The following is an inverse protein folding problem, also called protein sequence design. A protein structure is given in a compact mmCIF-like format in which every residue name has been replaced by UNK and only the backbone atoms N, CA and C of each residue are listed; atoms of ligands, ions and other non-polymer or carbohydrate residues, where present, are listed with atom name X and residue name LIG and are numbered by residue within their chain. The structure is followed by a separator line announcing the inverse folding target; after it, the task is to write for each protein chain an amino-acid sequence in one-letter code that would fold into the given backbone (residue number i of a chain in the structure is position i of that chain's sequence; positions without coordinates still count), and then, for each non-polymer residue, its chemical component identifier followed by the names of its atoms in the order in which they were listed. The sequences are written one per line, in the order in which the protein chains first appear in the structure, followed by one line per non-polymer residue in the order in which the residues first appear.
data_IF_113382784020
#
_entry.id   IF_113382784020
#
_cell.length_a   1.000
_cell.length_b   1.000
_cell.length_c   1.000
_cell.angle_alpha   90.00
_cell.angle_beta   90.00
_cell.angle_gamma   90.00
#
_symmetry.space_group_name_H-M   'P 1'
#
loop_
_entity.id
_entity.type
_entity.pdbx_description
1 polymer ?
#
# COMPACT_ATOMS: atom_id res chain seq x y z
N UNK A 1 43.46 29.66 -44.54
CA UNK A 1 43.59 28.12 -43.78
C UNK A 1 44.52 28.04 -42.50
N UNK A 2 43.41 27.84 -41.08
CA UNK A 2 42.59 27.17 -41.24
C UNK A 2 41.45 27.59 -40.17
N UNK A 3 40.04 27.30 -40.17
CA UNK A 3 39.26 27.43 -39.54
C UNK A 3 39.36 26.04 -38.39
N UNK A 4 39.02 26.39 -36.72
CA UNK A 4 38.77 25.48 -36.23
C UNK A 4 37.39 25.38 -35.96
N UNK A 5 36.81 23.77 -36.36
CA UNK A 5 35.47 23.29 -35.99
C UNK A 5 34.85 22.51 -35.01
N UNK A 6 34.15 22.92 -33.61
CA UNK A 6 33.76 22.08 -32.84
C UNK A 6 32.86 21.46 -33.18
N UNK A 7 32.99 19.89 -33.32
CA UNK A 7 32.22 18.88 -32.95
C UNK A 7 31.38 18.93 -31.63
N UNK A 8 29.82 18.25 -31.97
CA UNK A 8 29.33 18.63 -30.38
C UNK A 8 29.55 16.72 -30.25
N UNK A 9 29.09 16.72 -28.69
CA UNK A 9 29.49 15.47 -28.23
C UNK A 9 27.80 14.69 -28.27
N UNK A 10 27.51 14.00 -29.31
CA UNK A 10 26.21 13.33 -28.80
C UNK A 10 26.06 12.20 -27.97
N UNK A 11 24.89 12.36 -27.21
CA UNK A 11 24.63 11.76 -25.76
C UNK A 11 23.70 10.45 -26.34
N UNK A 12 24.26 9.21 -25.79
CA UNK A 12 24.33 8.11 -26.34
C UNK A 12 23.87 8.01 -25.21
N UNK A 13 22.28 7.60 -24.61
CA UNK A 13 21.93 6.87 -23.52
C UNK A 13 21.77 5.47 -23.89
N UNK A 14 21.91 4.62 -24.33
CA UNK A 14 21.53 3.09 -24.90
C UNK A 14 21.24 2.51 -23.24
N UNK A 15 20.40 1.55 -23.45
CA UNK A 15 19.77 0.89 -22.28
C UNK A 15 21.02 -0.39 -21.51
N UNK A 16 20.83 -0.01 -20.06
CA UNK A 16 22.21 -1.24 -19.54
C UNK A 16 21.48 -2.75 -19.43
N UNK A 17 21.87 -3.27 -21.07
CA UNK A 17 21.91 -4.72 -21.23
C UNK A 17 23.14 -5.08 -20.30
N UNK A 18 22.89 -6.03 -19.27
CA UNK A 18 23.52 -6.64 -18.21
C UNK A 18 23.93 -8.43 -19.29
N UNK A 19 25.48 -8.13 -19.91
CA UNK A 19 25.59 -9.21 -20.66
C UNK A 19 25.55 -10.46 -20.16
N UNK A 20 24.53 -11.21 -19.18
CA UNK A 20 24.91 -12.63 -19.10
C UNK A 20 23.37 -13.07 -17.97
N UNK A 21 23.00 -12.15 -18.54
CA UNK A 21 21.02 -12.59 -18.03
C UNK A 21 20.70 -12.72 -19.30
N UNK A 22 19.43 -14.41 -18.87
CA UNK A 22 19.10 -14.85 -19.89
C UNK A 22 17.25 -13.88 -19.81
N UNK A 23 16.37 -13.15 -20.57
CA UNK A 23 15.61 -12.51 -20.44
C UNK A 23 14.67 -13.31 -19.54
N UNK A 24 13.63 -13.23 -18.54
CA UNK A 24 12.51 -13.69 -17.93
C UNK A 24 11.54 -14.24 -18.89
N UNK A 25 11.37 -15.46 -19.14
CA UNK A 25 10.35 -16.31 -19.08
C UNK A 25 8.98 -15.61 -18.96
N UNK A 26 7.95 -14.82 -19.42
CA UNK A 26 6.87 -14.35 -18.75
C UNK A 26 5.66 -15.56 -19.57
N UNK A 27 5.23 -15.63 -18.94
CA UNK A 27 3.38 -16.29 -19.61
C UNK A 27 1.78 -15.28 -19.17
N UNK A 28 1.13 -15.97 -19.60
CA UNK A 28 -0.44 -15.16 -19.39
C UNK A 28 -0.44 -15.24 -18.34
N UNK A 29 -0.82 -16.19 -17.54
CA UNK A 29 -1.20 -15.85 -16.01
C UNK A 29 -2.69 -15.58 -15.91
N UNK A 30 -3.00 -15.30 -14.90
CA UNK A 30 -4.38 -14.77 -14.38
C UNK A 30 -4.94 -13.22 -14.12
N UNK A 31 -6.10 -13.17 -14.14
CA UNK A 31 -6.09 -11.91 -13.92
C UNK A 31 -6.82 -12.00 -12.44
N UNK A 32 -7.05 -12.93 -11.30
CA UNK A 32 -6.99 -13.12 -10.61
C UNK A 32 -6.20 -13.85 -9.70
N UNK A 33 -5.46 -14.15 -8.62
CA UNK A 33 -6.34 -12.85 -7.27
C UNK A 33 -5.58 -11.91 -7.83
N UNK A 34 -5.86 -10.45 -7.59
CA UNK A 34 -5.10 -9.41 -7.41
C UNK A 34 -3.66 -9.21 -6.75
N UNK A 35 -2.70 -8.36 -7.29
CA UNK A 35 -1.38 -8.64 -6.71
C UNK A 35 -0.71 -9.61 -7.36
N UNK A 36 0.97 -9.87 -6.20
CA UNK A 36 1.55 -10.48 -6.62
C UNK A 36 1.41 -12.07 -5.61
N UNK A 37 1.21 -13.24 -6.44
CA UNK A 37 0.90 -13.99 -5.83
C UNK A 37 1.69 -15.62 -5.84
N UNK A 38 2.29 -16.06 -5.01
CA UNK A 38 3.07 -17.43 -5.33
C UNK A 38 2.22 -18.52 -5.36
N UNK A 39 2.91 -19.68 -6.21
CA UNK A 39 1.55 -20.72 -6.13
C UNK A 39 2.58 -21.97 -6.13
N UNK A 40 3.64 -22.09 -5.54
CA UNK A 40 4.74 -23.18 -5.75
C UNK A 40 5.86 -23.15 -6.66
N UNK A 41 5.27 -23.10 -8.05
CA UNK A 41 6.10 -22.82 -9.06
C UNK A 41 6.74 -21.48 -10.00
N UNK A 42 5.80 -20.22 -9.48
CA UNK A 42 5.82 -19.03 -9.78
C UNK A 42 5.39 -18.22 -9.38
N UNK A 43 5.00 -16.93 -9.74
CA UNK A 43 4.35 -15.63 -9.21
C UNK A 43 3.39 -14.89 -10.31
N UNK A 44 2.43 -15.39 -10.38
CA UNK A 44 1.75 -14.70 -10.65
C UNK A 44 1.17 -12.89 -10.39
N UNK A 45 1.11 -11.68 -11.40
CA UNK A 45 1.01 -10.52 -11.37
C UNK A 45 -0.28 -10.43 -11.87
N UNK A 46 -1.14 -9.44 -11.07
CA UNK A 46 -2.41 -8.87 -11.75
C UNK A 46 -2.90 -7.02 -11.37
N UNK A 47 -2.29 -6.52 -11.81
CA UNK A 47 -2.84 -5.16 -11.97
C UNK A 47 -3.89 -4.39 -12.21
N UNK A 48 -4.73 -3.40 -11.50
CA UNK A 48 -6.34 -3.63 -12.48
C UNK A 48 -5.70 -2.25 -12.96
N UNK A 49 -6.17 -1.11 -14.07
CA UNK A 49 -5.97 -0.28 -14.64
C UNK A 49 -6.44 -0.54 -15.94
N UNK A 50 -7.70 0.48 -16.04
CA UNK A 50 -8.73 0.76 -16.62
C UNK A 50 -8.32 1.64 -18.09
N UNK A 51 -7.51 2.30 -17.44
CA UNK A 51 -7.34 3.88 -18.42
C UNK A 51 -5.44 3.56 -18.61
N UNK A 52 -4.60 2.80 -18.97
CA UNK A 52 -3.46 2.34 -19.11
C UNK A 52 -3.64 1.91 -20.20
N UNK A 53 -2.42 1.69 -21.08
CA UNK A 53 -2.25 1.65 -22.51
C UNK A 53 -1.05 0.21 -22.55
N UNK A 54 -0.34 0.31 -21.54
CA UNK A 54 0.83 -0.50 -20.91
C UNK A 54 1.21 -0.94 -19.71
N UNK A 55 1.50 -1.91 -19.00
CA UNK A 55 2.23 -2.82 -17.68
C UNK A 55 3.80 -2.45 -18.05
N UNK A 56 4.56 -2.33 -17.46
CA UNK A 56 5.98 -2.93 -17.01
C UNK A 56 5.97 -3.23 -15.87
N UNK A 57 6.24 -4.68 -15.34
CA UNK A 57 6.50 -5.23 -14.46
C UNK A 57 7.81 -4.89 -14.06
N UNK A 58 8.81 -4.21 -13.13
CA UNK A 58 10.16 -3.86 -12.76
C UNK A 58 10.49 -4.88 -11.86
N UNK A 59 11.53 -5.42 -12.12
CA UNK A 59 11.83 -6.75 -10.98
C UNK A 59 13.29 -5.72 -10.45
N UNK A 60 13.69 -6.04 -9.40
CA UNK A 60 14.88 -5.40 -8.62
C UNK A 60 15.77 -6.43 -7.61
N UNK A 61 17.25 -6.06 -7.48
CA UNK A 61 17.95 -6.87 -6.50
C UNK A 61 17.27 -7.23 -5.48
N UNK A 62 17.88 -8.18 -4.57
CA UNK A 62 17.56 -8.49 -2.92
C UNK A 62 17.25 -7.19 -1.86
N UNK A 63 18.27 -6.21 -1.64
CA UNK A 63 18.06 -5.18 -1.55
C UNK A 63 16.94 -3.84 -2.07
N UNK A 64 16.47 -4.25 -3.13
CA UNK A 64 15.83 -3.01 -3.81
C UNK A 64 16.45 -1.79 -4.65
N UNK A 65 17.61 -2.10 -4.74
CA UNK A 65 18.15 -0.63 -4.99
C UNK A 65 18.46 -0.61 -6.66
N UNK A 66 18.90 -1.58 -7.12
CA UNK A 66 19.06 -2.22 -8.68
C UNK A 66 17.91 -2.42 -9.15
N UNK A 67 17.70 -2.07 -10.54
CA UNK A 67 16.42 -2.69 -11.47
C UNK A 67 16.85 -3.32 -12.38
N UNK A 68 16.81 -4.49 -12.22
CA UNK A 68 17.41 -6.04 -13.14
C UNK A 68 16.69 -5.97 -14.24
N UNK A 69 15.26 -5.27 -14.76
CA UNK A 69 14.88 -6.00 -15.44
C UNK A 69 13.51 -5.38 -15.91
N UNK A 70 12.95 -5.16 -16.86
CA UNK A 70 11.17 -4.66 -16.86
C UNK A 70 10.80 -5.15 -17.79
N UNK A 71 9.80 -5.59 -18.05
CA UNK A 71 8.73 -6.89 -18.20
C UNK A 71 7.74 -6.27 -18.66
N UNK A 72 7.14 -6.51 -19.66
CA UNK A 72 6.07 -6.11 -20.15
C UNK A 72 4.91 -7.13 -19.85
N UNK A 73 3.56 -6.67 -18.89
CA UNK A 73 2.46 -7.56 -19.17
C UNK A 73 1.94 -8.06 -20.24
N UNK A 74 1.54 -8.98 -20.50
CA UNK A 74 1.29 -9.76 -22.36
C UNK A 74 0.01 -9.81 -22.22
N UNK A 75 -1.12 -9.70 -21.13
CA UNK A 75 -2.32 -9.72 -21.05
C UNK A 75 -3.27 -9.03 -20.01
N UNK A 76 -4.43 -8.64 -21.18
CA UNK A 76 -5.30 -7.66 -20.20
C UNK A 76 -7.06 -8.24 -20.54
N UNK A 77 -7.12 -8.66 -19.20
CA UNK A 77 -8.77 -9.02 -19.36
C UNK A 77 -9.51 -8.13 -18.07
N UNK A 78 -10.14 -7.79 -18.47
CA UNK A 78 -11.52 -7.20 -17.86
C UNK A 78 -11.03 -5.96 -16.64
N UNK A 79 -10.02 -4.68 -17.27
CA UNK A 79 -9.21 -3.99 -16.61
C UNK A 79 -7.83 -4.07 -16.12
N UNK A 80 -7.63 -5.47 -16.39
CA UNK A 80 -6.61 -6.63 -15.35
C UNK A 80 -5.71 -6.75 -16.25
N UNK A 81 -4.30 -6.04 -15.95
CA UNK A 81 -2.98 -6.65 -16.77
C UNK A 81 -2.05 -7.54 -16.18
N UNK A 82 -2.01 -8.49 -16.52
CA UNK A 82 -1.57 -9.66 -15.63
C UNK A 82 -0.45 -10.44 -16.72
N UNK A 83 0.33 -11.41 -15.88
CA UNK A 83 1.71 -11.83 -16.45
C UNK A 83 2.09 -12.69 -15.12
N UNK A 84 2.29 -13.95 -15.77
CA UNK A 84 3.24 -15.22 -14.96
C UNK A 84 4.54 -15.47 -14.96
N UNK A 85 5.06 -15.00 -14.09
CA UNK A 85 6.91 -15.32 -13.83
C UNK A 85 6.84 -16.73 -13.28
N UNK A 86 7.57 -17.57 -13.97
CA UNK A 86 7.70 -18.93 -13.45
C UNK A 86 9.10 -18.84 -12.78
N UNK A 87 9.19 -19.61 -12.01
CA UNK A 87 10.61 -19.97 -11.24
C UNK A 87 10.53 -18.39 -10.22
N UNK A 88 10.51 -17.57 -10.54
CA UNK A 88 10.21 -16.66 -9.55
C UNK A 88 9.30 -16.78 -7.77
N UNK A 89 9.89 -16.89 -6.82
CA UNK A 89 10.32 -17.09 -5.43
C UNK A 89 9.56 -15.89 -4.71
N UNK A 90 8.88 -16.22 -2.99
CA UNK A 90 8.88 -15.55 -1.85
C UNK A 90 10.33 -14.69 -2.13
N UNK A 91 10.11 -13.39 -1.80
CA UNK A 91 11.69 -12.46 -1.62
C UNK A 91 11.41 -11.83 -3.31
N UNK A 92 11.10 -11.79 -4.39
CA UNK A 92 11.37 -11.34 -5.34
C UNK A 92 10.81 -9.84 -4.96
N UNK A 93 11.48 -8.77 -5.21
CA UNK A 93 11.23 -7.40 -5.32
C UNK A 93 11.29 -6.60 -6.50
N UNK A 94 9.60 -5.97 -6.62
CA UNK A 94 9.16 -5.57 -7.67
C UNK A 94 8.13 -4.06 -7.46
N UNK A 95 8.32 -3.27 -8.75
CA UNK A 95 7.47 -2.50 -8.56
C UNK A 95 6.73 -2.26 -10.37
N UNK A 96 5.87 -0.81 -10.34
CA UNK A 96 5.96 -1.34 -11.80
C UNK A 96 5.53 0.24 -12.03
N UNK A 97 6.11 0.41 -13.66
CA UNK A 97 6.04 1.80 -14.61
C UNK A 97 4.75 1.49 -15.25
N UNK A 98 3.25 1.97 -15.33
CA UNK A 98 2.45 2.19 -15.90
C UNK A 98 2.14 3.35 -16.87
N UNK A 99 2.01 2.91 -18.14
CA UNK A 99 2.17 4.16 -19.47
C UNK A 99 0.55 4.53 -19.37
N UNK A 100 0.32 5.83 -20.00
CA UNK A 100 -1.28 5.79 -20.47
C UNK A 100 -1.11 7.30 -20.71
N UNK A 101 -2.17 7.96 -20.94
CA UNK A 101 -2.57 9.56 -21.06
C UNK A 101 -2.29 10.45 -19.95
N UNK A 102 -1.30 11.40 -20.36
CA UNK A 102 -1.13 12.44 -19.08
C UNK A 102 -1.86 13.79 -19.82
N UNK A 103 -2.81 13.91 -19.16
CA UNK A 103 -3.99 14.83 -19.53
C UNK A 103 -4.71 14.96 -18.31
N UNK A 104 -3.72 15.93 -17.52
CA UNK A 104 -4.29 16.23 -15.86
C UNK A 104 -5.76 16.82 -15.76
N UNK A 105 -5.99 17.47 -16.96
CA UNK A 105 -7.07 18.25 -17.62
C UNK A 105 -8.18 17.57 -17.31
N UNK A 106 -8.14 16.54 -18.03
CA UNK A 106 -9.28 15.10 -17.44
C UNK A 106 -8.75 14.13 -16.38
N UNK A 107 -8.61 14.34 -15.60
CA UNK A 107 -7.63 13.49 -14.48
C UNK A 107 -7.01 12.83 -14.75
N UNK A 108 -5.73 12.37 -15.86
CA UNK A 108 -5.64 11.59 -16.49
C UNK A 108 -3.72 11.66 -16.14
N UNK A 109 -3.27 10.93 -14.88
CA UNK A 109 -2.30 11.59 -14.84
C UNK A 109 -0.85 10.31 -14.60
N UNK A 110 -0.86 9.34 -16.22
CA UNK A 110 0.24 8.30 -16.01
C UNK A 110 1.93 8.84 -16.30
N UNK A 111 2.82 8.40 -15.03
CA UNK A 111 3.77 8.87 -15.78
C UNK A 111 4.54 7.97 -15.51
N UNK A 112 5.27 7.07 -16.81
CA UNK A 112 5.86 5.73 -16.56
C UNK A 112 7.39 6.03 -16.13
N UNK A 113 7.75 7.09 -16.22
CA UNK A 113 8.98 7.77 -15.13
C UNK A 113 9.25 7.44 -13.87
N UNK A 114 7.87 7.57 -13.50
CA UNK A 114 7.78 7.30 -12.02
C UNK A 114 7.93 5.25 -11.71
N UNK A 115 8.10 4.90 -10.94
CA UNK A 115 7.96 3.45 -10.26
C UNK A 115 6.94 3.41 -8.98
N UNK A 116 5.94 2.59 -8.99
CA UNK A 116 4.78 2.78 -8.49
C UNK A 116 4.74 1.48 -7.44
N UNK A 117 4.00 1.39 -6.41
CA UNK A 117 3.79 0.46 -5.77
C UNK A 117 2.54 -0.33 -5.84
N UNK A 118 2.82 -1.84 -5.81
CA UNK A 118 1.26 -2.37 -6.38
C UNK A 118 0.38 -2.05 -5.15
N UNK A 119 -0.75 -1.37 -5.19
CA UNK A 119 -2.20 -1.37 -4.24
C UNK A 119 -2.32 -2.51 -3.26
N UNK A 120 -2.02 -4.11 -4.17
CA UNK A 120 -1.96 -4.97 -3.23
C UNK A 120 -0.63 -6.03 -2.56
N UNK A 121 0.12 -4.86 -2.33
CA UNK A 121 1.64 -5.53 -2.07
C UNK A 121 1.03 -5.85 -0.25
N UNK A 122 1.84 -7.16 -0.32
CA UNK A 122 1.53 -7.48 1.09
C UNK A 122 3.05 -7.54 2.07
N UNK A 123 4.21 -6.38 1.43
CA UNK A 123 4.72 -6.23 2.05
C UNK A 123 5.68 -5.15 1.32
N UNK A 124 6.62 -4.11 2.10
CA UNK A 124 7.55 -2.73 0.96
C UNK A 124 8.39 -3.23 1.68
N UNK A 125 9.61 -3.26 1.05
CA UNK A 125 11.35 -2.80 1.43
C UNK A 125 11.57 -1.61 0.90
N UNK A 126 12.64 -1.14 1.73
CA UNK A 126 13.05 0.12 1.56
C UNK A 126 12.05 1.18 2.40
N UNK A 127 12.76 2.48 2.91
CA UNK A 127 12.25 3.62 2.84
C UNK A 127 11.92 4.46 1.74
N UNK A 128 10.59 5.70 1.60
CA UNK A 128 10.76 6.87 0.95
C UNK A 128 11.27 7.66 1.09
N UNK A 129 12.33 7.97 -0.02
CA UNK A 129 13.59 9.38 0.48
C UNK A 129 12.58 10.31 -0.85
N UNK A 130 12.11 11.37 0.08
CA UNK A 130 11.86 12.60 -0.48
C UNK A 130 12.77 13.15 -1.59
N UNK A 131 12.16 13.59 -2.71
CA UNK A 131 12.95 14.04 -4.10
C UNK A 131 11.95 14.18 -4.76
N UNK A 132 12.12 15.53 -5.67
CA UNK A 132 11.50 16.24 -6.59
C UNK A 132 10.79 15.23 -7.70
N UNK A 133 11.69 13.73 -7.75
CA UNK A 133 11.46 13.19 -8.61
C UNK A 133 10.08 12.05 -8.56
N UNK A 134 9.64 12.13 -7.53
CA UNK A 134 8.65 11.48 -7.16
C UNK A 134 7.38 12.07 -7.72
N UNK A 135 7.18 13.58 -7.91
CA UNK A 135 6.33 14.04 -8.66
C UNK A 135 5.70 13.70 -10.09
N UNK A 136 5.03 13.45 -10.22
CA UNK A 136 4.68 13.30 -11.75
C UNK A 136 4.91 14.56 -13.05
N UNK A 137 4.96 15.90 -12.49
CA UNK A 137 5.60 16.88 -12.45
C UNK A 137 6.19 17.68 -11.92
N UNK A 138 6.96 18.87 -12.69
CA UNK A 138 8.27 19.25 -12.52
C UNK A 138 7.97 20.65 -11.46
N UNK A 139 8.19 20.37 -9.93
CA UNK A 139 8.31 21.11 -9.00
C UNK A 139 8.57 22.72 -9.61
N UNK A 140 8.08 23.82 -9.39
CA UNK A 140 8.01 25.03 -9.54
C UNK A 140 8.05 25.56 -11.13
N UNK A 141 7.80 24.54 -11.83
CA UNK A 141 7.35 24.70 -13.40
C UNK A 141 5.91 25.88 -13.15
N UNK A 142 6.11 26.77 -14.73
CA UNK A 142 5.33 27.83 -14.15
C UNK A 142 3.48 27.23 -14.35
N UNK A 143 3.77 26.00 -15.18
CA UNK A 143 2.21 25.14 -15.35
C UNK A 143 2.09 24.42 -14.59
N UNK A 144 2.81 24.19 -13.42
CA UNK A 144 2.51 23.61 -11.90
C UNK A 144 2.31 21.95 -12.50
N UNK A 145 1.24 21.48 -11.94
CA UNK A 145 0.65 19.61 -11.98
C UNK A 145 0.38 19.58 -13.36
N UNK A 146 0.32 20.60 -14.29
CA UNK A 146 -0.15 20.53 -16.00
C UNK A 146 1.47 19.82 -16.52
N UNK A 147 2.38 19.97 -15.59
CA UNK A 147 3.48 20.22 -16.75
C UNK A 147 3.68 18.62 -16.19
N UNK A 148 4.69 17.76 -17.03
CA UNK A 148 5.38 16.35 -17.20
C UNK A 148 6.94 16.39 -16.58
N UNK A 149 6.91 15.56 -15.57
CA UNK A 149 8.61 15.12 -15.11
C UNK A 149 8.88 14.18 -15.52
N UNK A 150 10.16 14.09 -16.44
CA UNK A 150 10.53 13.13 -16.87
C UNK A 150 12.02 12.16 -15.98
N UNK A 151 12.03 12.93 -14.60
CA UNK A 151 12.66 11.99 -13.34
C UNK A 151 12.80 10.57 -13.52
N UNK A 152 13.68 9.80 -13.41
CA UNK A 152 13.21 8.65 -12.95
C UNK A 152 13.19 8.56 -11.05
N UNK A 153 12.14 8.14 -10.69
CA UNK A 153 12.07 8.01 -9.07
C UNK A 153 11.92 6.76 -8.36
N UNK A 154 12.49 5.76 -9.36
CA UNK A 154 12.75 3.89 -8.53
C UNK A 154 13.82 3.85 -7.09
N UNK A 155 14.80 5.19 -7.45
CA UNK A 155 16.28 5.29 -6.39
C UNK A 155 15.07 5.94 -4.85
N UNK A 156 14.24 6.39 -5.03
CA UNK A 156 13.46 7.08 -4.08
C UNK A 156 12.23 6.85 -3.40
N UNK A 157 11.62 5.79 -4.38
CA UNK A 157 10.28 4.68 -3.83
C UNK A 157 10.40 3.25 -2.99
N UNK A 158 9.54 3.20 -2.16
CA UNK A 158 10.09 1.58 -1.74
C UNK A 158 9.75 0.38 -2.35
N UNK A 159 9.63 -0.16 -2.49
CA UNK A 159 9.35 -1.67 -3.58
C UNK A 159 8.15 -2.32 -2.54
N UNK A 160 7.29 -2.75 -3.85
CA UNK A 160 6.60 -3.90 -3.35
C UNK A 160 7.68 -5.37 -3.37
N UNK A 161 7.56 -6.88 -2.49
CA UNK A 161 7.92 -7.43 -2.24
C UNK A 161 6.83 -8.24 -2.69
N UNK A 162 6.88 -10.07 -2.74
CA UNK A 162 6.35 -11.49 -3.32
C UNK A 162 6.72 -11.64 -1.69
N UNK A 163 5.53 -12.32 -1.10
CA UNK A 163 5.78 -13.24 0.09
C UNK A 163 5.35 -14.57 0.12
N UNK A 164 5.62 -15.24 0.94
CA UNK A 164 5.23 -16.62 0.94
C UNK A 164 4.19 -15.90 2.63
N UNK A 165 2.24 -16.33 2.02
CA UNK A 165 1.52 -16.32 3.07
C UNK A 165 1.25 -17.27 3.66
N UNK A 166 2.23 -18.64 3.52
CA UNK A 166 2.13 -19.85 4.06
C UNK A 166 2.28 -19.39 5.74
N UNK A 167 1.14 -19.37 6.93
CA UNK A 167 1.89 -19.68 8.32
C UNK A 167 0.61 -20.00 9.23
N UNK A 168 1.52 -21.12 10.03
CA UNK A 168 1.08 -22.11 10.76
C UNK A 168 0.31 -21.57 12.28
N UNK A 169 -0.97 -21.25 12.16
CA UNK A 169 -1.30 -20.77 13.07
C UNK A 169 -1.81 -21.54 14.29
N UNK A 170 -1.41 -23.09 14.32
CA UNK A 170 -1.26 -23.94 15.62
C UNK A 170 -2.89 -23.98 15.97
N UNK A 171 -2.98 -23.27 17.25
CA UNK A 171 -3.66 -23.83 18.86
C UNK A 171 -4.83 -21.77 18.14
N UNK A 172 -4.28 -21.35 17.46
CA UNK A 172 -5.04 -20.17 17.49
C UNK A 172 -6.72 -20.53 16.87
N UNK A 173 -7.31 -19.55 17.54
CA UNK A 173 -8.83 -19.38 17.34
C UNK A 173 -9.27 -18.27 17.58
N UNK A 174 -10.49 -17.78 16.92
CA UNK A 174 -10.99 -16.34 17.00
C UNK A 174 -11.42 -15.96 18.92
N UNK A 175 -11.22 -15.29 19.16
CA UNK A 175 -11.32 -14.95 20.59
C UNK A 175 -12.98 -14.56 21.02
N UNK A 176 -13.62 -13.80 20.05
CA UNK A 176 -15.06 -13.40 19.81
C UNK A 176 -15.55 -13.15 20.74
N UNK A 177 -15.39 -11.96 21.81
CA UNK A 177 -15.72 -11.61 23.04
C UNK A 177 -16.97 -10.67 22.72
N UNK A 178 -18.25 -11.08 23.17
CA UNK A 178 -19.27 -10.67 22.97
C UNK A 178 -19.48 -9.09 22.91
N UNK A 179 -20.42 -8.06 22.37
CA UNK A 179 -20.32 -6.76 22.15
C UNK A 179 -20.62 -6.33 24.04
N UNK A 180 -21.44 -6.69 24.46
CA UNK A 180 -21.87 -6.26 25.72
C UNK A 180 -20.56 -6.73 27.19
N UNK A 181 -19.32 -6.87 27.04
CA UNK A 181 -18.40 -7.74 27.38
C UNK A 181 -17.28 -6.97 27.03
N UNK A 182 -17.10 -6.28 25.43
CA UNK A 182 -15.75 -5.83 25.08
C UNK A 182 -15.62 -4.50 25.70
N UNK A 183 -14.17 -4.41 26.30
CA UNK A 183 -13.54 -3.20 26.48
C UNK A 183 -12.24 -2.66 25.80
N UNK A 184 -12.19 -1.91 25.44
CA UNK A 184 -11.39 -1.68 24.14
C UNK A 184 -10.01 -0.65 24.70
N UNK A 185 -9.03 -1.39 24.43
CA UNK A 185 -7.69 -0.45 24.65
C UNK A 185 -7.01 -0.01 23.69
N UNK A 186 -7.17 1.49 23.50
CA UNK A 186 -6.90 2.01 22.36
C UNK A 186 -4.88 2.13 22.63
N UNK A 187 -3.99 1.95 21.51
CA UNK A 187 -3.02 1.48 21.48
C UNK A 187 -2.17 1.87 20.70
N UNK A 188 -0.65 2.48 20.72
CA UNK A 188 0.16 2.47 19.42
C UNK A 188 1.02 1.79 19.37
N UNK A 189 1.50 0.58 18.49
CA UNK A 189 3.06 -0.19 18.48
C UNK A 189 3.45 0.16 18.84
N UNK A 190 4.42 1.20 17.97
CA UNK A 190 5.83 1.87 18.87
C UNK A 190 5.89 2.17 20.09
N UNK A 191 4.35 2.88 20.20
CA UNK A 191 4.11 3.66 21.56
C UNK A 191 4.45 2.53 22.72
N UNK A 192 3.62 1.24 23.01
CA UNK A 192 3.53 0.80 23.94
C UNK A 192 4.27 0.29 24.54
N UNK A 193 5.58 0.22 24.06
CA UNK A 193 7.26 -0.95 24.25
C UNK A 193 8.42 -0.16 24.14
N UNK A 194 8.30 1.21 23.43
CA UNK A 194 9.26 1.85 23.09
C UNK A 194 10.38 2.24 24.67
N UNK A 195 9.61 2.26 25.39
CA UNK A 195 10.16 2.50 27.28
C UNK A 195 9.94 0.89 27.96
N UNK A 196 9.71 -0.27 27.08
CA UNK A 196 8.83 -1.22 28.28
C UNK A 196 10.69 -1.64 28.76
N UNK A 197 10.83 -1.59 30.45
CA UNK A 197 12.07 -1.74 30.79
C UNK A 197 12.46 -3.29 30.69
N UNK A 198 11.32 -4.16 30.43
CA UNK A 198 11.34 -5.39 30.01
C UNK A 198 11.21 -6.07 29.07
N UNK A 199 10.96 -5.59 27.53
CA UNK A 199 10.95 -5.72 26.62
C UNK A 199 12.80 -5.56 26.24
N UNK A 200 13.24 -6.29 25.23
CA UNK A 200 14.45 -6.50 24.92
C UNK A 200 14.51 -5.30 23.80
N UNK A 201 15.42 -4.43 23.64
CA UNK A 201 15.67 -3.02 23.32
C UNK A 201 15.47 -3.18 21.50
N UNK A 202 15.91 -4.26 21.25
CA UNK A 202 15.95 -4.49 19.70
C UNK A 202 14.44 -4.62 19.07
N UNK A 203 13.49 -5.15 20.29
CA UNK A 203 12.23 -5.82 19.84
C UNK A 203 11.02 -4.10 20.20
N UNK A 204 11.72 -3.40 21.04
CA UNK A 204 10.99 -1.90 21.20
C UNK A 204 10.25 -1.31 20.12
N UNK A 205 9.09 -1.54 20.92
CA UNK A 205 8.05 -0.10 19.20
C UNK A 205 8.09 -1.16 17.91
N UNK A 206 7.80 -2.53 18.15
CA UNK A 206 7.60 -3.16 17.02
C UNK A 206 6.18 -3.99 17.31
N UNK A 207 6.16 -4.97 16.45
CA UNK A 207 4.52 -6.34 16.65
C UNK A 207 5.05 -7.32 17.43
N UNK A 208 6.72 -7.95 17.36
CA UNK A 208 7.34 -9.05 18.41
C UNK A 208 7.07 -7.83 19.82
N UNK A 209 8.04 -6.68 19.74
CA UNK A 209 7.63 -5.99 21.56
C UNK A 209 6.22 -6.38 21.91
N UNK A 210 5.08 -6.05 20.93
CA UNK A 210 3.80 -5.86 21.26
C UNK A 210 3.25 -6.99 21.63
N UNK A 211 3.82 -8.31 20.94
CA UNK A 211 3.46 -9.46 21.20
C UNK A 211 4.05 -10.63 22.28
N UNK A 212 5.19 -9.35 23.17
CA UNK A 212 5.76 -10.09 24.08
C UNK A 212 5.66 -10.41 25.47
N UNK A 213 5.31 -11.63 26.17
CA UNK A 213 5.05 -11.76 27.47
C UNK A 213 4.47 -10.66 28.52
N UNK A 214 5.65 -9.59 28.84
CA UNK A 214 5.62 -8.55 29.57
C UNK A 214 4.26 -7.75 29.43
N UNK A 215 4.41 -7.90 28.23
CA UNK A 215 3.30 -6.71 27.23
C UNK A 215 2.07 -7.31 27.53
N UNK A 216 2.02 -8.30 26.91
CA UNK A 216 0.68 -9.23 26.71
C UNK A 216 0.04 -9.56 28.31
N UNK A 217 0.63 -9.80 29.37
CA UNK A 217 0.29 -10.00 30.58
C UNK A 217 0.03 -8.71 31.17
N UNK A 218 0.61 -7.80 31.20
CA UNK A 218 -0.20 -6.27 31.49
C UNK A 218 -1.62 -6.03 31.06
N UNK A 219 -1.46 -5.78 29.54
CA UNK A 219 -2.38 -5.45 28.79
C UNK A 219 -3.92 -6.71 29.63
N UNK A 220 -3.75 -7.53 29.94
CA UNK A 220 -4.75 -9.07 30.24
C UNK A 220 -5.11 -8.62 31.82
N UNK A 221 -4.10 -8.61 32.38
CA UNK A 221 -3.91 -8.08 33.73
C UNK A 221 -5.08 -6.64 33.99
N UNK A 222 -5.32 -5.53 33.11
CA UNK A 222 -5.73 -4.59 32.94
C UNK A 222 -7.66 -4.74 32.96
N UNK A 223 -7.41 -5.84 32.61
CA UNK A 223 -9.29 -6.49 32.12
C UNK A 223 -9.61 -5.77 31.04
N UNK A 224 -8.90 -5.52 30.25
CA UNK A 224 -9.69 -5.29 29.31
C UNK A 224 -9.88 -6.44 27.97
N UNK A 225 -10.33 -6.31 26.77
CA UNK A 225 -10.63 -7.62 26.03
C UNK A 225 -10.36 -7.44 24.13
N UNK A 226 -9.99 -6.03 24.01
CA UNK A 226 -10.09 -6.26 23.05
C UNK A 226 -8.97 -4.79 22.78
N UNK A 227 -8.18 -4.80 21.95
CA UNK A 227 -7.06 -4.13 21.86
C UNK A 227 -6.95 -3.22 20.40
N UNK A 228 -7.27 -1.89 20.67
CA UNK A 228 -7.32 -1.26 19.27
C UNK A 228 -5.84 -0.54 18.90
N UNK A 229 -5.10 -1.00 17.52
CA UNK A 229 -4.15 -0.21 16.97
C UNK A 229 -4.42 0.39 16.40
N UNK A 230 -3.67 1.73 16.74
CA UNK A 230 -3.50 2.76 15.74
C UNK A 230 -2.67 2.48 14.63
N UNK A 231 -2.90 3.69 13.50
CA UNK A 231 -3.19 2.80 12.15
C UNK A 231 -1.65 2.48 11.60
N UNK A 232 -1.76 1.04 11.07
CA UNK A 232 -0.52 -0.34 11.01
C UNK A 232 -0.38 -0.16 9.23
N UNK A 233 -1.32 0.29 8.52
CA UNK A 233 -0.93 -0.03 7.25
C UNK A 233 0.33 0.73 7.02
N UNK A 234 1.00 0.28 5.86
CA UNK A 234 2.22 1.21 5.32
C UNK A 234 2.04 2.73 4.88
N UNK A 235 2.75 3.60 4.91
CA UNK A 235 2.18 4.77 5.55
C UNK A 235 3.92 5.88 5.22
N UNK A 236 3.75 7.64 4.89
CA UNK A 236 4.03 7.86 4.71
C UNK A 236 4.37 9.02 5.36
N UNK A 237 5.47 9.42 5.55
CA UNK A 237 5.65 10.70 6.33
C UNK A 237 5.61 12.08 5.62
N UNK A 238 4.75 12.93 5.80
CA UNK A 238 4.67 14.20 4.45
C UNK A 238 5.84 15.09 4.92
N UNK A 239 6.44 15.89 3.53
CA UNK A 239 7.32 16.50 3.22
C UNK A 239 7.41 17.35 4.11
N UNK A 240 6.47 18.12 4.27
CA UNK A 240 6.69 19.16 5.38
C UNK A 240 7.08 18.89 6.82
N UNK A 241 6.25 17.72 7.77
CA UNK A 241 7.11 16.82 8.58
C UNK A 241 8.23 17.06 9.05
N UNK A 242 9.35 16.66 7.57
CA UNK A 242 10.21 15.60 7.50
C UNK A 242 11.34 17.34 7.48
N UNK A 243 10.91 18.65 6.92
CA UNK A 243 10.93 19.72 6.64
C UNK A 243 11.71 20.50 7.83
N UNK A 244 10.90 19.99 8.87
CA UNK A 244 11.09 20.59 10.22
C UNK A 244 12.03 19.61 11.40
N UNK A 245 11.82 18.18 10.74
CA UNK A 245 12.55 17.26 11.72
C UNK A 245 11.73 16.61 12.48
N UNK A 246 10.11 16.52 11.80
CA UNK A 246 9.17 15.74 12.45
C UNK A 246 8.99 14.52 11.62
N UNK A 247 8.25 13.75 12.57
CA UNK A 247 7.90 11.96 11.49
C UNK A 247 6.19 12.33 12.08
N UNK A 248 5.77 11.36 11.01
CA UNK A 248 4.27 10.50 10.94
C UNK A 248 4.32 9.91 11.72
N UNK A 249 3.98 10.12 13.55
CA UNK A 249 3.91 9.50 14.32
C UNK A 249 2.88 8.39 14.20
N UNK A 250 1.37 8.85 14.08
CA UNK A 250 0.10 8.38 13.87
C UNK A 250 0.25 7.25 12.85
N UNK A 251 0.27 7.66 12.17
CA UNK A 251 0.41 6.61 10.45
C UNK A 251 -1.11 6.87 9.85
N UNK A 252 -1.93 7.93 9.76
CA UNK A 252 -3.49 7.80 8.98
C UNK A 252 -2.95 9.01 8.02
N UNK A 253 -1.88 7.75 6.76
CA UNK A 253 -1.94 8.77 6.02
C UNK A 253 -1.41 7.30 5.32
N UNK A 254 -2.09 6.07 4.96
CA UNK A 254 -1.58 4.49 4.45
C UNK A 254 -1.18 5.07 3.05
N UNK A 255 -0.43 4.00 2.25
CA UNK A 255 -0.14 3.89 0.82
C UNK A 255 -0.01 2.54 0.20
N UNK A 256 -0.24 1.75 1.08
CA UNK A 256 -0.17 0.22 0.97
C UNK A 256 -1.15 -0.73 2.13
N UNK A 257 -2.31 -0.62 1.76
CA UNK A 257 -3.63 -1.17 2.38
C UNK A 257 -3.43 -2.94 2.61
N UNK A 258 -2.56 -3.41 2.34
CA UNK A 258 -2.18 -4.67 2.74
C UNK A 258 -1.20 -5.20 3.58
N UNK A 259 -0.34 -3.93 3.05
CA UNK A 259 1.50 -4.56 4.16
C UNK A 259 1.17 -3.37 5.58
N UNK A 260 1.67 -4.17 6.56
CA UNK A 260 1.52 -3.68 7.79
C UNK A 260 3.19 -2.49 7.53
N UNK A 261 3.54 -1.40 8.13
CA UNK A 261 4.28 -0.54 8.25
C UNK A 261 6.00 -1.12 8.65
N UNK A 262 7.30 -1.21 7.62
CA UNK A 262 7.92 -1.80 7.96
C UNK A 262 8.33 -1.19 8.86
N UNK A 263 8.27 -0.16 9.79
CA UNK A 263 9.22 0.52 10.67
C UNK A 263 8.71 -0.17 12.06
N UNK A 264 7.72 -1.07 12.15
CA UNK A 264 6.87 -1.96 12.86
C UNK A 264 7.27 -3.25 12.68
N UNK A 265 8.12 -3.49 12.11
CA UNK A 265 8.99 -5.40 11.84
C UNK A 265 10.03 -5.03 12.42
N UNK A 266 10.63 -5.37 13.75
CA UNK A 266 11.97 -6.09 13.94
C UNK A 266 12.85 -6.63 13.30
N UNK A 267 12.09 -7.89 12.46
CA UNK A 267 12.71 -8.92 11.58
C UNK A 267 12.50 -8.30 10.48
N UNK A 268 11.84 -8.09 10.14
CA UNK A 268 11.32 -7.59 8.74
C UNK A 268 10.81 -8.20 7.71
N UNK A 269 10.04 -9.08 8.62
CA UNK A 269 9.00 -10.36 8.18
C UNK A 269 7.84 -10.21 8.57
N UNK A 270 6.85 -10.01 7.51
CA UNK A 270 5.25 -10.32 8.17
C UNK A 270 4.60 -11.13 8.96
N UNK A 271 5.50 -12.05 9.21
CA UNK A 271 4.84 -13.08 10.07
C UNK A 271 4.98 -12.71 11.60
N UNK A 272 6.30 -11.56 11.84
CA UNK A 272 5.85 -10.79 12.88
C UNK A 272 4.40 -10.50 13.54
N UNK A 273 3.72 -9.79 12.42
CA UNK A 273 2.71 -9.53 12.94
C UNK A 273 1.36 -10.54 13.48
N UNK A 274 1.64 -11.93 12.37
CA UNK A 274 0.69 -13.27 12.36
C UNK A 274 1.38 -13.60 13.96
N UNK A 275 2.50 -13.30 14.88
CA UNK A 275 2.76 -14.29 15.69
C UNK A 275 2.06 -13.48 16.76
N UNK A 276 2.56 -12.13 16.95
CA UNK A 276 1.91 -11.10 17.81
C UNK A 276 0.49 -11.31 17.82
N UNK A 277 -0.67 -11.16 16.90
CA UNK A 277 -2.04 -11.91 16.96
C UNK A 277 -2.57 -12.87 17.42
N UNK A 278 -1.44 -13.88 17.35
CA UNK A 278 -1.46 -15.20 18.06
C UNK A 278 -1.10 -15.71 19.54
N UNK A 279 -0.33 -14.43 20.03
CA UNK A 279 0.34 -14.52 21.33
C UNK A 279 -0.99 -13.51 21.98
N UNK A 280 -1.51 -12.82 21.52
CA UNK A 280 -3.01 -11.69 22.19
C UNK A 280 -3.95 -12.70 22.20
N UNK A 281 -4.28 -13.46 21.31
CA UNK A 281 -5.36 -14.54 21.37
C UNK A 281 -5.00 -15.81 21.86
N UNK A 282 -4.16 -15.89 21.73
CA UNK A 282 -3.69 -17.05 23.19
C UNK A 282 -3.83 -16.80 24.68
N UNK A 283 -3.94 -15.30 24.52
CA UNK A 283 -4.62 -14.75 26.07
C UNK A 283 -5.69 -14.05 25.97
N UNK A 284 -6.44 -14.47 25.40
CA UNK A 284 -7.98 -14.29 24.96
C UNK A 284 -8.25 -12.62 24.79
N UNK A 285 -7.56 -11.78 24.10
CA UNK A 285 -7.48 -10.62 23.40
C UNK A 285 -7.60 -10.71 22.18
N UNK A 286 -8.63 -9.80 22.04
CA UNK A 286 -8.91 -9.84 20.29
C UNK A 286 -7.81 -8.11 19.86
N UNK A 287 -7.99 -8.36 18.38
CA UNK A 287 -6.77 -7.48 17.67
C UNK A 287 -8.08 -6.12 16.71
N UNK A 288 -8.11 -5.21 17.19
CA UNK A 288 -8.61 -4.38 16.36
C UNK A 288 -7.66 -3.46 15.74
N UNK A 289 -7.84 -3.86 14.35
CA UNK A 289 -7.75 -1.74 13.27
C UNK A 289 -8.25 -1.01 13.26
N UNK A 290 -7.25 0.05 13.45
CA UNK A 290 -7.66 1.27 12.97
C UNK A 290 -7.33 1.51 11.48
N UNK A 291 -7.84 1.69 10.83
CA UNK A 291 -8.03 1.74 8.97
C UNK A 291 -8.59 3.15 8.35
N UNK A 292 -6.81 3.42 7.54
CA UNK A 292 -7.97 4.78 6.65
C UNK A 292 -8.14 3.86 5.57
N UNK A 293 -9.55 4.37 4.81
CA UNK A 293 -9.55 3.66 3.42
C UNK A 293 -10.50 4.86 3.14
N UNK A 294 -9.96 6.52 3.75
CA UNK A 294 -10.79 7.54 3.22
C UNK A 294 -10.10 8.27 2.28
N UNK A 295 -9.03 8.15 2.11
CA UNK A 295 -7.79 8.82 1.72
C UNK A 295 -6.89 8.13 1.40
N UNK A 296 -5.38 8.28 0.59
CA UNK A 296 -3.95 8.14 0.82
C UNK A 296 -2.94 9.26 0.65
N UNK A 297 -1.52 8.24 0.96
CA UNK A 297 -0.57 9.80 0.90
C UNK A 297 -0.30 10.04 0.07
N UNK A 298 -0.94 9.96 -1.19
CA UNK A 298 -0.71 10.79 -2.64
C UNK A 298 -1.06 12.40 -2.56
N UNK A 299 -1.94 13.13 -1.46
CA UNK A 299 -2.32 13.56 -1.53
C UNK A 299 -3.44 14.70 -2.81
N UNK A 300 -3.17 15.74 -2.89
CA UNK A 300 -4.26 16.50 -3.64
C UNK A 300 -3.30 16.38 -5.27
N UNK A 301 -3.57 17.41 -6.06
CA UNK A 301 -2.55 17.24 -7.69
C UNK A 301 -1.65 17.69 -7.39
N UNK A 302 -0.97 18.22 -6.21
CA UNK A 302 0.85 18.71 -6.01
C UNK A 302 0.97 17.69 -5.29
N UNK A 303 0.40 16.56 -4.86
CA UNK A 303 1.22 15.50 -3.90
C UNK A 303 2.13 14.61 -5.05
N UNK A 304 2.63 13.68 -4.55
CA UNK A 304 3.16 12.85 -5.13
C UNK A 304 2.99 11.92 -5.88
N UNK A 305 3.46 10.94 -6.84
CA UNK A 305 3.22 10.11 -7.26
C UNK A 305 3.67 8.23 -7.16
N UNK A 306 3.08 7.75 -6.34
CA UNK A 306 3.73 6.72 -5.49
C UNK A 306 3.09 5.42 -5.67
N UNK A 307 1.78 5.27 -6.21
CA UNK A 307 0.80 4.43 -6.42
C UNK A 307 -0.18 4.40 -7.27
N UNK A 308 -1.92 4.49 -6.68
CA UNK A 308 -2.65 4.76 -7.19
C UNK A 308 -2.92 5.54 -8.47
N UNK A 309 -2.19 6.92 -8.25
CA UNK A 309 -2.18 8.35 -8.87
C UNK A 309 -1.44 7.57 -10.06
N UNK A 310 -0.53 7.42 -10.24
CA UNK A 310 0.52 6.87 -11.58
C UNK A 310 -0.26 5.80 -12.06
N UNK A 311 -0.90 4.12 -11.18
CA UNK A 311 -1.78 3.14 -12.28
C UNK A 311 -3.19 3.76 -12.76
N UNK A 312 -4.13 4.40 -12.17
CA UNK A 312 -5.09 4.77 -12.51
C UNK A 312 -6.64 5.95 -12.21
N UNK A 313 -5.58 7.34 -11.73
CA UNK A 313 -5.71 8.37 -10.85
C UNK A 313 -7.18 8.51 -11.22
N UNK A 314 -7.88 8.39 -12.39
CA UNK A 314 -9.38 8.63 -12.63
C UNK A 314 -10.55 7.70 -11.74
N UNK A 315 -9.72 6.52 -12.13
CA UNK A 315 -10.65 5.25 -11.17
C UNK A 315 -10.22 5.09 -9.90
N UNK A 316 -9.24 5.69 -9.35
CA UNK A 316 -9.21 5.13 -8.01
C UNK A 316 -9.71 6.51 -6.89
N UNK A 317 -9.57 7.50 -7.65
CA UNK A 317 -9.81 9.24 -6.61
C UNK A 317 -10.96 9.80 -7.03
N UNK A 318 -12.02 9.76 -6.28
CA UNK A 318 -12.87 11.19 -6.29
C UNK A 318 -12.65 12.41 -7.34
N UNK A 319 -12.90 12.84 -8.57
CA UNK A 319 -12.55 13.89 -8.99
C UNK A 319 -13.44 14.83 -9.44
N UNK A 320 -13.50 15.96 -8.90
CA UNK A 320 -14.44 17.57 -9.18
C UNK A 320 -14.69 16.76 -10.73
N UNK A 321 -16.22 16.93 -10.60
CA UNK A 321 -17.23 16.82 -11.94
C UNK A 321 -16.66 18.06 -12.71
N UNK A 322 -16.66 19.04 -12.60
CA UNK A 322 -16.45 19.90 -13.60
C UNK A 322 -15.12 20.64 -14.06
N UNK A 323 -14.13 19.93 -13.23
CA UNK A 323 -12.89 20.20 -13.42
C UNK A 323 -11.82 18.99 -12.66
N UNK A 324 -11.90 17.65 -13.79
CA UNK A 324 -11.23 16.42 -13.06
C UNK A 324 -9.45 16.28 -12.93
N UNK A 325 -9.09 17.50 -13.06
CA UNK A 325 -8.05 17.52 -12.76
C UNK A 325 -7.79 18.30 -11.18
N UNK A 326 -9.29 18.44 -10.07
CA UNK A 326 -8.57 18.66 -9.31
C UNK A 326 -9.30 17.25 -8.06
N UNK A 327 -9.07 16.85 -7.09
CA UNK A 327 -9.75 16.31 -6.30
C UNK A 327 -10.60 16.46 -5.45
N UNK A 328 -11.96 15.78 -4.94
CA UNK A 328 -12.62 15.90 -4.38
C UNK A 328 -12.19 15.32 -2.39
N UNK A 329 -11.48 16.61 -1.80
CA UNK A 329 -11.25 16.66 -0.67
C UNK A 329 -12.06 16.59 0.91
N UNK A 330 -12.42 15.48 0.54
CA UNK A 330 -13.74 15.02 1.93
C UNK A 330 -13.13 15.31 3.32
N UNK A 331 -12.04 14.09 3.23
CA UNK A 331 -10.99 13.79 4.12
C UNK A 331 -10.33 15.24 4.68
N UNK A 332 -10.04 16.30 4.01
CA UNK A 332 -9.43 16.98 4.40
C UNK A 332 -7.60 16.43 4.43
N UNK A 333 -7.30 15.67 3.58
CA UNK A 333 -6.30 15.62 3.47
C UNK A 333 -5.49 15.41 1.86
N UNK A 334 -6.05 16.19 1.19
CA UNK A 334 -5.86 16.38 -0.17
C UNK A 334 -6.54 15.06 -1.45
N UNK A 335 -6.76 13.93 -0.96
CA UNK A 335 -8.30 13.46 -1.91
C UNK A 335 -9.07 12.71 -1.61
N UNK A 336 -10.06 11.85 -1.75
CA UNK A 336 -10.64 10.88 -0.99
C UNK A 336 -10.85 9.92 -2.21
N UNK A 337 -10.75 8.35 -1.78
CA UNK A 337 -10.86 7.55 -2.83
C UNK A 337 -11.85 7.06 -2.87
N UNK A 338 -12.26 6.88 -4.42
CA UNK A 338 -13.50 6.56 -4.77
C UNK A 338 -14.31 5.12 -4.31
N UNK A 339 -14.89 4.70 -3.38
CA UNK A 339 -15.67 3.72 -2.94
C UNK A 339 -17.07 3.32 -4.09
N UNK A 340 -17.45 4.18 -4.79
CA UNK A 340 -17.91 4.09 -6.25
C UNK A 340 -17.75 3.71 -7.11
N UNK A 341 -16.77 3.60 -7.26
CA UNK A 341 -15.85 2.25 -8.60
C UNK A 341 -15.33 1.12 -8.12
N UNK A 342 -15.96 -0.10 -8.58
CA UNK A 342 -16.39 -1.17 -8.67
C UNK A 342 -14.91 -1.90 -8.31
N UNK A 343 -13.80 -1.46 -8.85
CA UNK A 343 -12.82 -1.96 -8.63
C UNK A 343 -11.98 -1.46 -7.54
N UNK A 344 -12.19 0.06 -7.14
CA UNK A 344 -11.70 1.08 -5.68
C UNK A 344 -12.35 0.01 -4.67
N UNK A 345 -13.69 -0.14 -4.42
CA UNK A 345 -14.22 -1.05 -3.78
C UNK A 345 -13.78 -2.55 -3.38
N UNK A 346 -13.74 -3.21 -4.29
CA UNK A 346 -13.06 -4.56 -4.07
C UNK A 346 -12.15 -4.61 -3.53
N UNK A 347 -10.85 -3.55 -3.79
CA UNK A 347 -9.63 -3.68 -3.25
C UNK A 347 -9.88 -3.02 -1.56
N UNK A 348 -10.45 -2.39 -1.45
CA UNK A 348 -11.03 -2.19 0.05
C UNK A 348 -11.89 -3.48 1.18
N UNK A 349 -12.38 -4.11 -0.05
CA UNK A 349 -13.11 -4.92 0.47
C UNK A 349 -12.14 -6.27 0.73
N UNK A 350 -11.16 -6.60 -0.71
CA UNK A 350 -10.34 -7.47 -0.18
C UNK A 350 -9.30 -7.18 0.81
N UNK A 351 -9.02 -6.15 1.18
CA UNK A 351 -7.93 -5.83 2.10
C UNK A 351 -8.69 -6.15 3.55
N UNK A 352 -9.81 -5.54 3.94
CA UNK A 352 -10.69 -6.00 4.85
C UNK A 352 -10.51 -7.76 5.05
N UNK A 353 -10.80 -8.50 3.60
CA UNK A 353 -10.72 -9.79 4.16
C UNK A 353 -9.23 -10.06 4.28
N UNK A 354 -8.47 -9.76 3.90
CA UNK A 354 -7.39 -10.19 3.79
C UNK A 354 -6.67 -9.90 5.76
N UNK A 355 -7.22 -9.16 6.20
CA UNK A 355 -6.79 -8.72 7.40
C UNK A 355 -7.74 -9.66 8.23
N UNK A 356 -9.23 -9.78 7.84
CA UNK A 356 -9.46 -10.55 9.19
C UNK A 356 -9.39 -12.40 8.70
N UNK A 357 -9.09 -12.67 7.55
CA UNK A 357 -9.11 -14.36 6.98
C UNK A 357 -7.42 -14.19 7.17
N UNK A 358 -6.75 -13.94 6.74
CA UNK A 358 -5.09 -14.05 6.74
C UNK A 358 -4.55 -13.94 7.67
N UNK A 359 -4.83 -12.40 8.73
CA UNK A 359 -4.20 -12.11 9.21
C UNK A 359 -4.34 -12.03 10.58
N UNK A 360 -5.58 -12.75 10.49
CA UNK A 360 -6.54 -13.33 11.65
C UNK A 360 -7.45 -12.06 12.65
N UNK A 361 -7.65 -10.62 11.99
CA UNK A 361 -7.92 -9.73 12.92
C UNK A 361 -9.48 -9.80 13.23
N UNK A 362 -9.58 -9.41 14.23
CA UNK A 362 -10.90 -9.32 14.91
C UNK A 362 -12.12 -8.90 14.29
N UNK A 363 -11.57 -7.23 14.08
CA UNK A 363 -12.02 -6.17 13.66
C UNK A 363 -11.44 -5.12 13.52
N UNK A 364 -12.59 -3.96 12.65
CA UNK A 364 -11.62 -2.79 11.77
C UNK A 364 -12.52 -1.41 13.08
N UNK A 365 -11.72 -0.15 13.22
CA UNK A 365 -11.90 0.96 13.59
C UNK A 365 -12.16 1.62 12.18
N UNK A 366 -13.10 2.18 11.45
CA UNK A 366 -13.17 3.19 10.36
C UNK A 366 -12.61 4.53 10.86
N UNK A 367 -11.59 5.03 10.17
CA UNK A 367 -11.14 6.94 10.39
C UNK A 367 -12.23 7.56 9.02
N UNK A 368 -12.79 8.50 9.59
CA UNK A 368 -13.79 9.22 9.17
C UNK A 368 -14.89 8.24 8.63
N UNK A 369 -15.25 7.33 9.20
CA UNK A 369 -16.06 6.50 8.28
C UNK A 369 -17.25 6.88 7.56
N UNK A 370 -18.03 8.00 7.75
CA UNK A 370 -18.98 8.80 7.35
C UNK A 370 -18.49 9.19 5.94
N UNK A 371 -16.93 9.06 4.93
CA UNK A 371 -16.93 9.62 3.74
C UNK A 371 -16.57 7.95 2.89
N UNK A 372 -16.37 7.26 3.51
CA UNK A 372 -16.41 5.65 2.99
C UNK A 372 -18.14 5.92 2.60
N UNK A 373 -18.93 6.23 2.73
CA UNK A 373 -20.25 6.04 2.55
C UNK A 373 -20.80 7.14 1.64
N UNK A 374 -19.74 7.98 1.00
CA UNK A 374 -20.11 9.16 0.56
C UNK A 374 -19.92 8.61 -1.46
N UNK A 375 -21.21 9.29 -1.91
CA UNK A 375 -21.37 9.54 -3.24
C UNK A 375 -21.16 10.90 -3.87
N UNK A 376 -21.03 11.50 -5.12
CA UNK A 376 -20.70 12.88 -5.48
C UNK A 376 -22.08 13.99 -4.74
N UNK A 377 -23.28 13.02 -4.34
CA UNK A 377 -24.49 14.16 -3.94
C UNK A 377 -24.55 14.16 -1.96
N UNK A 378 -23.47 13.06 -1.63
CA UNK A 378 -23.81 13.08 -0.15
C UNK A 378 -23.20 11.54 0.48
N UNK A 379 -23.86 11.41 1.49
CA UNK A 379 -23.80 10.28 2.34
C UNK A 379 -24.93 9.39 2.23
N UNK A 380 -24.87 8.07 1.95
CA UNK A 380 -26.08 6.95 1.63
C UNK A 380 -25.99 6.01 2.48
N UNK A 381 -26.91 6.25 3.30
CA UNK A 381 -26.59 4.64 4.73
C UNK A 381 -27.32 3.14 3.41
N UNK A 382 -27.12 3.63 2.14
CA UNK A 382 -27.24 2.21 1.36
C UNK A 382 -25.52 2.58 -0.23
N UNK A 383 -24.54 3.06 0.40
CA UNK A 383 -23.54 2.89 -0.36
C UNK A 383 -22.91 1.89 -0.33
N UNK A 384 -22.44 1.49 -2.05
CA UNK A 384 -21.96 0.24 -1.98
C UNK A 384 -20.77 -0.49 -0.76
N UNK A 385 -19.77 0.42 -0.45
CA UNK A 385 -19.41 0.12 0.49
C UNK A 385 -19.79 -0.41 1.62
N UNK A 386 -20.74 -0.19 2.86
CA UNK A 386 -21.71 -0.32 3.35
C UNK A 386 -22.60 -1.88 3.32
N UNK A 387 -23.13 -1.51 2.09
CA UNK A 387 -23.57 -3.12 1.82
C UNK A 387 -23.16 -4.34 1.49
N UNK A 388 -21.51 -3.80 0.72
CA UNK A 388 -20.67 -4.87 0.51
C UNK A 388 -20.20 -5.60 1.63
N UNK A 389 -19.89 -4.49 2.99
CA UNK A 389 -19.45 -4.94 4.04
C UNK A 389 -20.72 -6.01 5.28
N UNK A 390 -21.44 -5.67 4.73
CA UNK A 390 -22.88 -6.06 5.71
C UNK A 390 -23.16 -7.53 4.78
N UNK A 391 -23.06 -7.85 3.67
CA UNK A 391 -23.64 -8.96 2.87
C UNK A 391 -22.37 -10.07 3.26
N UNK A 392 -20.93 -9.65 3.40
CA UNK A 392 -19.83 -10.22 3.10
C UNK A 392 -19.61 -11.16 4.10
N UNK A 393 -19.97 -12.85 3.92
CA UNK A 393 -19.92 -13.83 4.94
C UNK A 393 -18.64 -13.65 6.12
N UNK A 394 -17.34 -12.68 5.66
CA UNK A 394 -16.52 -12.91 6.25
C UNK A 394 -16.57 -11.49 6.96
N UNK A 395 -16.52 -10.49 6.64
CA UNK A 395 -16.78 -9.56 7.03
C UNK A 395 -17.88 -9.21 8.29
N UNK A 396 -19.13 -9.81 7.93
CA UNK A 396 -20.16 -9.84 8.72
C UNK A 396 -19.89 -10.20 9.97
N UNK A 397 -18.89 -10.94 10.08
CA UNK A 397 -18.27 -12.01 11.40
C UNK A 397 -17.08 -11.32 12.38
N UNK A 398 -16.79 -10.14 11.74
CA UNK A 398 -16.18 -9.30 12.97
C UNK A 398 -16.92 -7.93 13.33
N UNK A 399 -15.87 -7.27 14.22
CA UNK A 399 -16.12 -6.29 14.85
C UNK A 399 -16.30 -4.62 13.72
N UNK A 400 -17.03 -3.80 13.56
CA UNK A 400 -17.06 -2.95 12.63
C UNK A 400 -17.41 -1.81 13.26
N UNK A 401 -16.32 -0.53 14.06
CA UNK A 401 -16.71 0.87 14.42
C UNK A 401 -16.28 1.69 13.58
N UNK A 402 -17.64 2.63 13.79
CA UNK A 402 -17.27 3.74 13.11
C UNK A 402 -17.11 5.42 13.71
#
# INVERSE_FOLDING_TARGET
MNTKSTTPAEDNSAPLDNPGSTPSRIREGLPFPLGASWDGLGVNFALFSANATKVELCLFDSTGEIELERIELPEYTDEIYHGYLPDAHPGQIYGYRVYGPYDPKNGHRFNHNKLLIDPYAKQLVGELKWSEALFGYTIGHPDGDLSFDERDSAPFVPKSKVIDEAYTWGRDQRVGTPWDKTIFYETHVRGITMRHPEVAEELRGTFAGLGSAPVVEHIRKLGVTSVELLPIHAFVNDQHLLQKGMTNYWGYNSIAFFAPDPRYLASGKIAEFKEMVAHLHHAGLEVILDVVYNHTAEGNELGPTLSMRGIDNASYYRLMPDDKRYYINDSGTGNTLDLSHPCVLQMVTDSLRYWASEMHVDGFRFDLATILGRYHDGFDERHSFLVACRQDPVLRQVQLVA
#
